data_IF_060584595994
#
_entry.id   IF_060584595994
#
_cell.length_a   1.000
_cell.length_b   1.000
_cell.length_c   1.000
_cell.angle_alpha   90.00
_cell.angle_beta   90.00
_cell.angle_gamma   90.00
#
_symmetry.space_group_name_H-M   'P 1'
#
loop_
_entity.id
_entity.type
_entity.pdbx_description
1 polymer ?
#
# COMPACT_ATOMS: atom_id res chain seq x y z
N UNK A 1 18.49 -12.49 3.79
CA UNK A 1 17.46 -11.97 4.50
C UNK A 1 16.80 -13.40 5.12
N UNK A 2 16.77 -14.44 5.02
CA UNK A 2 15.55 -15.52 5.00
C UNK A 2 15.73 -15.83 6.37
N UNK A 3 16.90 -15.48 7.36
CA UNK A 3 16.68 -16.31 8.64
C UNK A 3 16.53 -15.06 9.67
N UNK A 4 16.48 -14.31 9.13
CA UNK A 4 16.37 -12.72 10.08
C UNK A 4 14.71 -12.39 9.77
N UNK A 5 13.89 -13.37 10.95
CA UNK A 5 12.74 -13.46 10.80
C UNK A 5 12.38 -13.17 12.59
N UNK A 6 12.98 -13.05 13.30
CA UNK A 6 12.44 -12.89 14.82
C UNK A 6 11.25 -11.86 14.89
N UNK A 7 10.56 -11.91 15.73
CA UNK A 7 9.42 -10.72 15.92
C UNK A 7 9.37 -10.73 17.60
N UNK A 8 10.12 -9.61 18.30
CA UNK A 8 9.57 -10.00 19.52
C UNK A 8 8.59 -8.57 20.08
N UNK A 9 7.38 -8.88 20.48
CA UNK A 9 6.28 -8.33 21.09
C UNK A 9 6.46 -7.73 22.43
N UNK A 10 6.30 -6.35 22.52
CA UNK A 10 6.14 -5.84 23.84
C UNK A 10 4.84 -5.23 24.38
N UNK A 11 4.09 -5.92 25.08
CA UNK A 11 3.04 -5.46 25.16
C UNK A 11 3.15 -4.06 25.85
N UNK A 12 3.65 -3.86 26.79
CA UNK A 12 3.85 -2.95 28.61
C UNK A 12 4.58 -1.62 27.34
N UNK A 13 5.01 -1.70 26.60
CA UNK A 13 5.33 -0.36 25.74
C UNK A 13 4.72 -0.07 24.09
N UNK A 14 3.36 -1.10 24.31
CA UNK A 14 3.03 -1.42 23.24
C UNK A 14 3.45 -1.26 21.33
N UNK A 15 4.92 -1.82 22.04
CA UNK A 15 5.65 -2.40 20.74
C UNK A 15 6.14 -3.79 20.26
N UNK A 16 6.70 -4.05 18.80
CA UNK A 16 7.20 -4.69 18.23
C UNK A 16 8.65 -4.23 17.52
N UNK A 17 9.64 -5.15 17.74
CA UNK A 17 10.76 -4.99 17.14
C UNK A 17 10.62 -6.63 15.72
N UNK A 18 11.10 -6.08 14.97
CA UNK A 18 10.53 -7.18 13.57
C UNK A 18 11.83 -7.13 13.12
N UNK A 19 12.75 -8.12 12.22
CA UNK A 19 13.71 -8.55 11.89
C UNK A 19 13.27 -8.39 10.04
N UNK A 20 13.95 -7.59 8.93
CA UNK A 20 13.47 -7.34 8.24
C UNK A 20 12.85 -8.80 7.02
N UNK A 21 13.54 -9.74 7.53
CA UNK A 21 12.97 -10.92 6.29
C UNK A 21 11.90 -11.51 6.78
N UNK A 22 11.14 -11.35 7.84
CA UNK A 22 9.70 -11.56 8.28
C UNK A 22 8.57 -10.53 7.28
N UNK A 23 7.89 -11.91 7.28
CA UNK A 23 6.52 -11.58 6.69
C UNK A 23 5.38 -10.47 6.81
N UNK A 24 4.50 -10.02 6.73
CA UNK A 24 3.14 -9.49 7.67
C UNK A 24 2.59 -10.35 8.09
N UNK A 25 1.94 -11.28 7.87
CA UNK A 25 1.12 -12.43 8.44
C UNK A 25 2.28 -12.97 9.36
N UNK A 26 3.79 -13.34 9.33
CA UNK A 26 4.11 -13.60 10.71
C UNK A 26 3.72 -12.76 12.25
N UNK A 27 4.00 -10.96 11.20
CA UNK A 27 4.47 -10.27 12.14
C UNK A 27 2.63 -9.99 13.04
N UNK A 28 1.51 -10.36 12.30
CA UNK A 28 0.23 -10.32 12.78
C UNK A 28 -0.20 -11.23 13.60
N UNK A 29 0.45 -12.50 13.33
CA UNK A 29 0.09 -13.41 13.85
C UNK A 29 0.89 -13.69 15.67
N UNK A 30 1.88 -12.97 15.17
CA UNK A 30 2.69 -12.61 16.68
C UNK A 30 2.16 -11.62 17.69
N UNK A 31 1.68 -10.78 17.10
CA UNK A 31 1.74 -9.89 17.57
C UNK A 31 -0.07 -10.64 18.43
N UNK A 32 -1.10 -11.01 17.64
CA UNK A 32 -2.34 -11.85 18.01
C UNK A 32 -2.25 -12.37 19.02
N UNK A 33 -1.36 -13.06 18.85
CA UNK A 33 -0.45 -14.20 19.95
C UNK A 33 -0.78 -13.83 21.52
N UNK A 34 -0.16 -12.08 21.43
CA UNK A 34 0.69 -11.53 22.85
C UNK A 34 -0.99 -10.64 23.11
N UNK A 35 -2.10 -10.20 22.40
CA UNK A 35 -2.53 -9.28 22.81
C UNK A 35 -3.96 -9.07 21.52
N UNK A 36 -5.26 -9.19 22.04
CA UNK A 36 -6.30 -9.10 21.65
C UNK A 36 -6.86 -7.52 21.35
N UNK A 37 -5.85 -6.72 21.83
CA UNK A 37 -6.14 -5.52 21.75
C UNK A 37 -4.84 -4.79 21.16
N UNK A 38 -4.04 -5.13 20.21
CA UNK A 38 -3.47 -4.57 19.38
C UNK A 38 -3.16 -4.85 17.95
N UNK A 39 -3.38 -4.43 17.18
CA UNK A 39 -2.85 -4.53 15.58
C UNK A 39 -1.51 -3.63 15.16
N UNK A 40 -1.48 -3.97 14.43
CA UNK A 40 -0.17 -3.46 12.96
C UNK A 40 -0.48 -2.83 11.74
N UNK A 41 -0.44 -1.55 12.13
CA UNK A 41 -0.76 -0.81 10.56
C UNK A 41 0.57 -1.35 9.65
N UNK A 42 -0.31 -2.01 8.47
CA UNK A 42 0.29 -2.44 7.75
C UNK A 42 -0.62 -2.97 6.39
N UNK A 43 0.42 -3.68 5.21
CA UNK A 43 -0.50 -4.14 3.86
C UNK A 43 -1.57 -5.75 4.74
N UNK A 44 -2.17 -5.71 3.19
CA UNK A 44 -3.24 -7.01 3.45
C UNK A 44 -2.52 -8.09 3.03
N UNK A 45 -1.28 -8.51 2.44
CA UNK A 45 -0.83 -9.87 1.65
C UNK A 45 -0.12 -10.04 2.51
N UNK A 46 -0.55 -11.38 3.38
CA UNK A 46 0.55 -12.62 4.50
C UNK A 46 1.71 -12.37 4.28
N UNK A 47 2.04 -12.81 2.82
CA UNK A 47 3.16 -12.98 2.42
C UNK A 47 4.59 -11.88 2.10
N UNK A 48 4.01 -10.56 2.29
CA UNK A 48 4.98 -9.69 2.25
C UNK A 48 5.85 -8.99 3.32
N UNK A 49 7.09 -9.07 2.48
CA UNK A 49 8.44 -8.67 3.90
C UNK A 49 8.01 -7.80 4.46
N UNK A 50 8.40 -7.12 5.41
CA UNK A 50 8.33 -6.40 6.19
C UNK A 50 9.64 -4.92 5.63
N UNK A 51 10.63 -5.73 5.85
CA UNK A 51 11.53 -4.98 5.41
C UNK A 51 11.34 -3.65 4.06
N UNK A 52 10.92 -4.27 3.17
CA UNK A 52 10.79 -3.44 1.58
C UNK A 52 9.27 -2.95 2.06
N UNK A 53 8.31 -3.34 2.98
CA UNK A 53 6.94 -2.72 2.76
C UNK A 53 6.81 -2.05 3.60
N UNK A 54 7.61 -1.71 5.09
CA UNK A 54 7.71 -0.21 5.87
C UNK A 54 8.72 0.81 5.12
N UNK A 55 9.96 0.16 4.36
CA UNK A 55 10.77 1.41 3.75
C UNK A 55 9.66 2.08 3.16
N UNK A 56 8.98 1.54 1.96
CA UNK A 56 8.58 2.25 1.17
C UNK A 56 6.90 3.32 1.38
N UNK A 57 6.84 2.94 2.36
CA UNK A 57 5.72 3.50 3.33
C UNK A 57 4.39 2.40 4.08
N UNK A 58 4.09 1.39 3.47
CA UNK A 58 3.09 0.61 4.19
C UNK A 58 2.07 0.65 4.39
N UNK A 59 1.16 1.17 3.43
CA UNK A 59 -0.20 0.99 3.37
C UNK A 59 -1.16 0.01 3.71
N UNK A 60 -2.56 0.01 4.73
CA UNK A 60 -3.01 -1.12 5.05
C UNK A 60 -4.43 -0.50 5.76
N UNK A 61 -5.77 -1.29 5.97
CA UNK A 61 -6.44 -1.29 6.49
C UNK A 61 -7.13 -0.48 7.14
N UNK A 62 -5.77 -0.19 8.39
CA UNK A 62 -6.12 1.13 9.28
C UNK A 62 -5.78 2.12 9.35
N UNK A 63 -5.07 2.44 8.18
CA UNK A 63 -4.55 3.94 7.73
C UNK A 63 -4.91 5.17 8.03
N UNK A 64 -6.29 5.08 7.39
CA UNK A 64 -7.41 5.91 7.82
C UNK A 64 -7.44 6.52 9.06
N UNK A 65 -7.30 5.73 10.41
CA UNK A 65 -6.89 6.01 11.74
C UNK A 65 -5.75 6.02 12.01
N UNK A 66 -4.31 5.54 11.73
CA UNK A 66 -3.66 5.22 12.71
C UNK A 66 -2.29 5.70 11.42
N UNK A 67 -2.23 5.91 10.29
CA UNK A 67 -1.67 6.31 9.33
C UNK A 67 -0.92 4.98 8.84
N UNK A 68 0.40 5.54 7.95
CA UNK A 68 1.26 4.22 7.30
C UNK A 68 1.89 3.63 8.52
N UNK A 69 2.63 2.48 8.14
CA UNK A 69 3.53 1.60 8.96
C UNK A 69 4.46 2.50 9.14
N UNK A 70 5.18 3.34 8.18
CA UNK A 70 6.05 4.38 8.38
C UNK A 70 6.07 5.28 9.67
N UNK A 71 4.84 5.76 9.79
CA UNK A 71 4.12 6.49 10.39
C UNK A 71 4.59 6.36 12.10
N UNK A 72 4.33 4.89 12.18
CA UNK A 72 4.73 4.38 13.61
C UNK A 72 5.92 3.52 13.77
N UNK A 73 7.32 3.94 12.72
CA UNK A 73 8.24 3.01 13.25
C UNK A 73 8.68 4.49 13.60
N UNK A 74 9.61 3.69 15.10
CA UNK A 74 10.20 4.45 16.50
C UNK A 74 11.49 4.72 16.19
N UNK A 75 11.75 3.05 15.96
CA UNK A 75 13.59 3.06 15.80
C UNK A 75 13.95 2.14 14.49
N UNK A 76 14.98 1.70 14.02
CA UNK A 76 15.72 1.18 12.97
C UNK A 76 17.12 0.70 12.89
N UNK A 77 17.52 -1.09 12.57
CA UNK A 77 19.06 -1.05 12.29
C UNK A 77 19.01 -0.99 11.27
N UNK A 78 20.36 -0.69 11.02
CA UNK A 78 20.55 -0.64 9.34
C UNK A 78 22.34 -0.85 8.89
N UNK A 79 22.44 -2.00 8.14
CA UNK A 79 23.98 -1.86 7.96
C UNK A 79 24.43 -0.52 6.83
N UNK A 80 25.22 0.06 7.26
CA UNK A 80 25.82 1.53 6.24
C UNK A 80 26.59 0.81 4.77
N UNK A 81 27.28 1.95 4.51
CA UNK A 81 28.11 1.71 2.98
C UNK A 81 29.60 0.86 3.69
N UNK A 82 30.03 1.67 4.91
CA UNK A 82 30.79 1.27 5.76
C UNK A 82 30.99 -0.29 6.44
N UNK A 83 29.83 -1.16 6.39
CA UNK A 83 29.61 -2.16 7.08
C UNK A 83 29.01 -1.69 8.82
N UNK A 84 28.64 -0.47 9.14
CA UNK A 84 28.73 -0.23 10.52
C UNK A 84 27.36 -0.79 10.66
N UNK A 85 26.90 -1.10 12.13
CA UNK A 85 25.30 -1.64 12.20
C UNK A 85 25.06 -0.40 13.15
N UNK A 86 24.15 0.24 12.31
CA UNK A 86 23.46 1.60 13.34
C UNK A 86 22.12 1.65 13.19
N UNK A 87 21.37 2.14 15.09
CA UNK A 87 20.01 2.63 15.10
C UNK A 87 20.10 3.58 15.33
N UNK A 88 19.18 3.81 15.59
CA UNK A 88 18.35 5.58 15.08
C UNK A 88 19.21 6.50 15.66
N UNK A 89 19.89 6.46 17.12
CA UNK A 89 20.66 7.14 17.69
C UNK A 89 22.08 7.27 16.87
N UNK A 90 22.44 6.46 16.42
CA UNK A 90 23.86 6.32 15.61
C UNK A 90 23.45 6.71 14.00
N UNK A 91 22.72 6.53 13.70
CA UNK A 91 22.38 6.57 11.96
C UNK A 91 21.94 8.15 11.89
N UNK A 92 21.43 8.63 13.22
CA UNK A 92 21.03 10.26 12.90
C UNK A 92 19.49 10.63 12.37
N UNK A 93 18.90 11.36 12.81
CA UNK A 93 17.62 11.43 12.64
C UNK A 93 17.49 12.06 10.86
N UNK A 94 18.17 12.30 10.07
CA UNK A 94 18.36 12.44 8.57
C UNK A 94 18.12 11.02 7.60
N UNK A 95 19.13 10.07 8.71
CA UNK A 95 19.14 8.86 7.79
C UNK A 95 18.14 8.23 8.04
N UNK A 96 17.36 8.06 8.99
CA UNK A 96 16.16 7.71 10.20
C UNK A 96 15.05 8.12 9.16
N UNK A 97 14.70 9.54 9.00
CA UNK A 97 13.96 10.06 8.13
C UNK A 97 13.90 9.40 6.93
N UNK A 98 14.81 9.36 6.00
CA UNK A 98 15.05 8.86 4.79
C UNK A 98 14.80 7.68 4.66
N UNK A 99 15.07 6.54 5.45
CA UNK A 99 14.87 5.08 5.80
C UNK A 99 13.48 4.56 5.61
N UNK A 100 12.48 5.71 5.91
CA UNK A 100 11.07 5.50 6.68
C UNK A 100 9.96 5.88 5.32
N UNK A 101 10.11 5.55 4.12
CA UNK A 101 9.55 6.33 3.26
C UNK A 101 9.95 6.48 1.77
N UNK A 102 11.51 6.21 2.10
CA UNK A 102 12.28 6.75 1.12
C UNK A 102 13.20 5.53 0.21
N UNK A 103 12.62 4.57 0.66
CA UNK A 103 13.14 3.37 0.09
C UNK A 103 14.39 2.67 1.03
N UNK A 104 14.60 1.94 2.13
CA UNK A 104 15.66 1.31 2.55
C UNK A 104 16.90 0.69 1.96
N UNK A 105 16.77 0.05 0.72
CA UNK A 105 17.90 0.28 0.16
C UNK A 105 18.69 0.83 -1.04
N UNK A 106 17.91 2.27 -0.93
CA UNK A 106 19.15 3.08 -1.49
C UNK A 106 19.95 3.64 -0.35
N UNK A 107 19.96 3.51 0.28
CA UNK A 107 20.85 4.01 1.90
C UNK A 107 21.54 2.71 2.70
N UNK A 108 21.48 1.75 2.38
CA UNK A 108 21.94 0.23 3.52
C UNK A 108 20.77 -0.82 3.32
N UNK A 109 21.57 -1.48 4.11
CA UNK A 109 20.72 -3.40 4.14
C UNK A 109 19.92 -3.05 5.60
N UNK A 110 18.69 -2.88 5.35
CA UNK A 110 18.04 -2.94 6.99
C UNK A 110 17.81 -3.99 7.19
N UNK A 111 18.36 -4.35 8.77
CA UNK A 111 18.04 -5.57 9.73
C UNK A 111 16.99 -5.79 10.74
N UNK A 112 16.57 -4.89 10.74
CA UNK A 112 14.87 -4.53 11.58
C UNK A 112 14.16 -3.36 11.93
N UNK A 113 13.18 -3.94 12.22
CA UNK A 113 12.65 -2.22 12.44
C UNK A 113 11.65 -2.19 13.80
N UNK A 114 11.65 -1.34 14.72
CA UNK A 114 10.81 -1.24 15.70
C UNK A 114 9.80 -0.18 15.58
N UNK A 115 8.63 -0.98 15.99
CA UNK A 115 7.20 -0.17 15.50
C UNK A 115 6.54 0.00 16.52
N UNK A 116 5.61 0.93 16.70
CA UNK A 116 4.29 1.28 17.82
C UNK A 116 3.40 0.12 17.54
N UNK A 117 2.91 -0.37 18.13
CA UNK A 117 1.81 -1.53 18.20
C UNK A 117 0.06 0.28 18.16
N UNK A 118 -0.95 -0.50 17.78
CA UNK A 118 -1.84 0.32 17.78
C UNK A 118 -3.38 -0.05 18.24
N UNK A 119 -3.91 0.36 18.88
CA UNK A 119 -5.32 0.11 19.75
C UNK A 119 -6.20 -0.31 18.77
N UNK A 120 -6.70 -1.41 18.45
CA UNK A 120 -7.80 -2.10 18.31
C UNK A 120 -8.84 -2.66 19.21
N UNK A 121 -10.38 -2.83 18.38
CA UNK A 121 -11.22 -3.21 19.07
C UNK A 121 -10.89 -4.76 19.47
N UNK A 122 -11.32 -5.85 20.59
CA UNK A 122 -11.21 -6.73 20.37
C UNK A 122 -12.42 -7.70 19.36
N UNK A 123 -13.08 -7.01 19.09
CA UNK A 123 -14.18 -7.17 17.88
C UNK A 123 -14.18 -5.90 16.70
N UNK A 124 -13.87 -6.23 15.55
CA UNK A 124 -13.85 -5.74 13.88
C UNK A 124 -15.01 -6.03 13.69
N UNK A 125 -15.82 -5.25 12.35
CA UNK A 125 -17.00 -5.98 11.16
C UNK A 125 -16.51 -5.64 10.05
N UNK A 126 -16.40 -6.48 9.41
CA UNK A 126 -16.00 -6.07 7.95
C UNK A 126 -17.44 -7.03 6.92
N UNK A 127 -16.96 -6.47 5.89
CA UNK A 127 -18.01 -6.98 4.61
C UNK A 127 -17.67 -6.99 3.68
N UNK A 128 -18.24 -7.62 2.59
CA UNK A 128 -18.11 -7.50 1.14
C UNK A 128 -19.07 -7.65 0.50
N UNK A 129 -19.47 -6.21 -0.39
CA UNK A 129 -20.93 -6.05 -0.96
C UNK A 129 -20.37 -6.02 -2.78
N UNK A 130 -20.76 -6.73 -3.45
CA UNK A 130 -21.38 -6.77 -4.75
C UNK A 130 -21.70 -6.55 -5.94
N UNK A 131 -21.47 -5.19 -6.65
CA UNK A 131 -22.41 -4.45 -7.57
C UNK A 131 -21.83 -4.81 -8.98
N UNK A 132 -22.32 -5.18 -9.77
CA UNK A 132 -22.59 -5.19 -11.64
C UNK A 132 -22.64 -4.05 -11.88
N UNK A 133 -22.44 -3.26 -13.18
CA UNK A 133 -22.78 -1.80 -13.57
C UNK A 133 -24.19 -2.20 -13.63
N UNK A 134 -24.93 -2.89 -14.16
CA UNK A 134 -26.65 -3.23 -14.57
C UNK A 134 -27.32 -3.18 -12.71
N UNK A 135 -26.44 -3.33 -12.12
CA UNK A 135 -27.03 -3.50 -10.55
C UNK A 135 -26.68 -1.82 -9.71
N UNK A 136 -26.22 -0.83 -10.56
CA UNK A 136 -26.07 0.78 -10.36
C UNK A 136 -24.59 0.89 -10.01
N UNK A 137 -23.59 0.09 -9.85
CA UNK A 137 -22.36 -0.21 -9.45
C UNK A 137 -21.19 1.36 -9.64
N UNK A 138 -21.83 1.73 -11.09
CA UNK A 138 -21.40 3.01 -11.57
C UNK A 138 -21.37 4.03 -10.56
N UNK A 139 -23.07 4.24 -10.31
CA UNK A 139 -23.56 5.42 -9.25
C UNK A 139 -22.79 5.25 -7.90
N UNK A 140 -22.66 3.90 -7.47
CA UNK A 140 -22.12 3.42 -6.33
C UNK A 140 -20.85 3.68 -6.60
N UNK A 141 -20.25 3.71 -7.05
CA UNK A 141 -18.39 4.35 -7.41
C UNK A 141 -18.14 5.48 -7.46
N UNK A 142 -19.02 6.44 -7.96
CA UNK A 142 -19.47 7.79 -7.89
C UNK A 142 -19.46 8.48 -6.79
N UNK A 143 -20.25 7.84 -6.33
CA UNK A 143 -20.89 8.35 -4.83
C UNK A 143 -19.77 7.81 -3.65
N UNK A 144 -18.83 6.84 -4.13
CA UNK A 144 -17.99 6.23 -2.69
C UNK A 144 -16.68 7.88 -2.94
N UNK A 145 -16.42 7.98 -3.90
CA UNK A 145 -15.42 8.85 -4.24
C UNK A 145 -15.45 10.43 -3.49
N UNK A 146 -17.11 10.89 -3.24
CA UNK A 146 -17.27 11.49 -2.37
C UNK A 146 -17.58 11.25 -0.93
N UNK A 147 -17.65 10.21 -0.50
CA UNK A 147 -18.22 9.86 1.26
C UNK A 147 -16.62 9.29 1.35
N UNK A 148 -16.26 8.27 0.74
CA UNK A 148 -14.96 7.26 1.16
C UNK A 148 -13.70 8.34 2.04
N UNK A 149 -13.63 9.26 1.16
CA UNK A 149 -12.18 10.27 1.99
C UNK A 149 -12.92 10.56 3.75
N UNK A 150 -14.37 10.90 3.96
CA UNK A 150 -15.11 11.93 4.55
C UNK A 150 -15.65 10.88 5.43
N UNK A 151 -15.67 9.77 5.63
CA UNK A 151 -15.63 8.51 6.10
C UNK A 151 -15.37 9.03 7.74
N UNK A 152 -16.15 8.19 8.74
CA UNK A 152 -15.58 7.84 10.39
C UNK A 152 -13.91 7.29 10.09
N UNK A 153 -12.98 8.09 10.80
CA UNK A 153 -11.88 7.06 10.49
C UNK A 153 -11.38 5.63 11.01
N UNK A 154 -13.08 4.97 11.58
CA UNK A 154 -12.82 3.79 12.03
C UNK A 154 -13.29 3.06 10.75
N UNK A 155 -13.64 3.40 9.43
CA UNK A 155 -14.21 2.94 8.59
C UNK A 155 -13.02 2.97 7.44
N UNK A 156 -12.81 1.78 6.89
CA UNK A 156 -11.73 1.49 5.26
C UNK A 156 -13.16 0.96 4.48
N UNK A 157 -12.97 1.95 3.24
CA UNK A 157 -13.97 1.27 2.51
C UNK A 157 -13.28 0.78 0.86
N UNK A 158 -12.60 -0.26 0.73
CA UNK A 158 -11.36 0.05 -0.53
C UNK A 158 -12.32 -0.66 -1.91
N UNK A 159 -12.57 -0.39 -2.97
CA UNK A 159 -12.71 -1.12 -4.17
C UNK A 159 -12.29 -2.36 -4.88
N UNK A 160 -12.59 -3.11 -4.82
CA UNK A 160 -11.66 -4.12 -5.71
C UNK A 160 -12.79 -4.13 -6.80
N UNK A 161 -11.98 -4.10 -8.29
CA UNK A 161 -12.65 -3.44 -9.27
C UNK A 161 -11.75 -4.82 -10.19
N UNK A 162 -12.74 -5.29 -11.10
CA UNK A 162 -12.33 -6.68 -11.90
C UNK A 162 -13.40 -6.67 -13.36
N UNK A 163 -13.48 -7.64 -14.14
CA UNK A 163 -14.36 -8.01 -15.45
C UNK A 163 -14.64 -9.50 -15.02
N UNK A 164 -16.08 -9.44 -14.85
CA UNK A 164 -16.42 -11.17 -15.08
C UNK A 164 -17.85 -10.99 -15.43
N UNK A 165 -17.77 -11.79 -15.93
CA UNK A 165 -19.16 -12.02 -17.26
C UNK A 165 -19.47 -10.96 -18.14
N UNK A 166 -18.22 -10.65 -18.84
CA UNK A 166 -18.40 -9.63 -19.49
C UNK A 166 -18.98 -8.29 -19.19
N UNK A 167 -18.67 -8.06 -17.58
CA UNK A 167 -19.34 -6.37 -16.87
C UNK A 167 -18.04 -6.63 -16.09
N UNK A 168 -18.04 -5.18 -15.68
CA UNK A 168 -17.64 -4.69 -14.39
C UNK A 168 -18.27 -5.17 -13.10
N UNK A 169 -17.65 -5.93 -11.96
CA UNK A 169 -18.03 -6.53 -11.11
C UNK A 169 -17.27 -5.16 -9.66
N UNK A 170 -17.57 -4.59 -9.30
CA UNK A 170 -17.53 -3.78 -8.11
C UNK A 170 -17.20 -4.37 -6.73
N UNK A 171 -16.70 -4.49 -6.10
CA UNK A 171 -16.81 -4.87 -4.72
C UNK A 171 -16.23 -3.89 -3.66
N UNK A 172 -16.90 -3.81 -2.77
CA UNK A 172 -16.49 -2.83 -1.82
C UNK A 172 -16.41 -3.35 -0.69
N UNK A 173 -15.20 -3.60 0.04
CA UNK A 173 -14.36 -4.62 0.88
C UNK A 173 -14.02 -3.48 1.89
N UNK A 174 -14.92 -3.58 2.98
CA UNK A 174 -14.67 -2.99 4.33
C UNK A 174 -13.79 -3.50 5.17
N UNK A 175 -13.11 -2.80 6.60
CA UNK A 175 -12.33 -3.07 7.56
C UNK A 175 -13.51 -1.85 8.62
N UNK A 176 -14.28 -2.31 9.63
CA UNK A 176 -14.71 -1.18 10.86
C UNK A 176 -14.24 -1.39 12.38
N UNK A 177 -12.93 -0.50 12.34
CA UNK A 177 -13.09 -1.04 14.23
C UNK A 177 -13.85 -0.68 14.91
N UNK A 178 -14.77 -1.26 15.04
CA UNK A 178 -15.81 -1.73 15.98
C UNK A 178 -17.20 -2.86 15.19
N UNK A 179 -18.49 -3.18 16.33
CA UNK A 179 -19.27 -3.37 16.12
C UNK A 179 -20.15 -3.23 15.29
N UNK A 180 -21.01 -4.11 14.54
CA UNK A 180 -21.73 -4.04 13.59
C UNK A 180 -23.24 -2.94 13.75
N UNK A 181 -23.44 -2.56 14.98
CA UNK A 181 -24.60 -2.12 15.11
C UNK A 181 -24.27 -0.28 14.49
N UNK A 182 -22.90 -0.01 15.58
CA UNK A 182 -22.58 1.55 15.08
C UNK A 182 -21.90 1.79 13.45
N UNK A 183 -21.39 0.27 13.33
CA UNK A 183 -21.36 0.46 11.96
C UNK A 183 -22.26 0.51 10.96
N UNK A 184 -23.02 0.42 10.80
CA UNK A 184 -24.46 0.22 10.17
C UNK A 184 -25.39 1.82 10.37
N UNK A 185 -25.15 2.38 12.08
CA UNK A 185 -25.56 3.94 12.25
C UNK A 185 -24.93 4.58 11.43
N UNK A 186 -23.39 4.40 11.30
CA UNK A 186 -22.57 5.47 10.66
C UNK A 186 -22.94 5.51 8.85
N UNK A 187 -23.48 4.18 8.77
CA UNK A 187 -23.32 3.87 7.10
C UNK A 187 -24.60 4.44 6.69
N UNK A 188 -25.55 4.40 7.60
CA UNK A 188 -26.94 4.85 7.17
C UNK A 188 -27.03 6.05 6.67
N UNK A 189 -26.21 7.02 7.65
CA UNK A 189 -25.69 8.74 7.62
C UNK A 189 -25.05 9.16 6.69
N UNK A 190 -24.10 8.13 6.26
CA UNK A 190 -23.12 8.37 5.40
C UNK A 190 -22.89 8.02 4.07
N UNK A 191 -23.29 6.74 3.47
CA UNK A 191 -23.30 6.06 2.71
C UNK A 191 -24.60 5.39 2.40
N UNK A 192 -26.08 5.57 2.75
CA UNK A 192 -27.28 4.90 2.66
C UNK A 192 -27.63 4.06 1.29
N UNK A 193 -26.91 4.63 0.00
CA UNK A 193 -27.62 4.24 -0.78
C UNK A 193 -26.47 2.67 -1.09
N UNK A 194 -25.42 2.38 -0.57
CA UNK A 194 -24.59 1.10 -0.46
C UNK A 194 -25.71 0.02 -0.38
N UNK A 195 -26.36 0.04 0.57
CA UNK A 195 -27.92 -0.51 0.71
C UNK A 195 -27.39 -1.74 2.21
N UNK A 196 -26.66 -1.24 3.05
CA UNK A 196 -25.98 -2.44 3.94
C UNK A 196 -26.76 -2.91 5.14
N UNK A 197 -26.24 -4.27 5.13
CA UNK A 197 -27.59 -4.78 6.22
C UNK A 197 -26.56 -5.49 7.32
N UNK A 198 -27.42 -5.89 8.24
CA UNK A 198 -26.51 -6.55 9.15
C UNK A 198 -26.01 -7.91 8.67
N UNK A 199 -26.60 -8.87 8.10
CA UNK A 199 -27.23 -9.99 7.27
C UNK A 199 -25.35 -10.21 6.44
N UNK A 200 -24.87 -8.58 5.96
CA UNK A 200 -23.82 -8.26 4.86
C UNK A 200 -22.43 -8.69 5.85
N UNK A 201 -22.59 -8.48 6.92
CA UNK A 201 -21.48 -8.62 7.77
C UNK A 201 -20.83 -9.32 8.73
N UNK A 202 -20.01 -9.21 9.13
CA UNK A 202 -19.14 -10.68 10.08
C UNK A 202 -18.16 -9.81 11.00
N UNK A 203 -19.01 -10.02 12.24
CA UNK A 203 -17.58 -9.60 13.56
C UNK A 203 -16.46 -10.96 13.94
N UNK A 204 -15.58 -10.21 14.14
CA UNK A 204 -14.72 -10.77 13.72
C UNK A 204 -13.53 -10.26 14.87
N UNK A 205 -12.21 -11.04 15.42
CA UNK A 205 -10.92 -10.65 16.30
C UNK A 205 -10.22 -9.69 15.10
N UNK A 206 -9.16 -8.99 15.16
CA UNK A 206 -8.63 -7.90 14.12
C UNK A 206 -8.02 -9.14 13.41
N UNK A 207 -6.99 -9.85 13.95
CA UNK A 207 -6.25 -10.42 12.98
C UNK A 207 -7.11 -11.27 11.85
N UNK A 208 -8.25 -11.81 12.23
CA UNK A 208 -8.85 -12.82 11.27
C UNK A 208 -9.31 -11.50 10.23
N UNK A 209 -9.73 -10.17 10.35
CA UNK A 209 -10.08 -8.83 9.04
C UNK A 209 -8.83 -8.82 8.44
N UNK A 210 -7.62 -9.37 8.81
CA UNK A 210 -6.49 -9.36 7.92
C UNK A 210 -6.81 -10.75 6.66
N UNK A 211 -7.06 -11.72 7.45
CA UNK A 211 -6.99 -13.06 6.95
C UNK A 211 -8.34 -12.73 5.55
N UNK A 212 -9.60 -11.74 6.29
CA UNK A 212 -10.52 -11.27 5.08
C UNK A 212 -9.87 -10.53 3.91
N UNK A 213 -9.43 -9.79 4.19
CA UNK A 213 -8.80 -8.87 3.53
C UNK A 213 -7.73 -9.60 2.41
N UNK A 214 -6.71 -11.16 2.61
CA UNK A 214 -5.96 -11.58 1.69
C UNK A 214 -7.10 -12.50 1.08
N UNK A 215 -8.32 -12.28 0.97
CA UNK A 215 -9.82 -13.41 0.96
C UNK A 215 -9.66 -14.78 1.08
N UNK A 216 -9.16 -15.03 2.30
CA UNK A 216 -9.28 -16.50 2.89
C UNK A 216 -10.94 -16.45 3.47
N UNK A 217 -11.11 -18.04 3.42
CA UNK A 217 -12.58 -17.98 4.05
C UNK A 217 -13.14 -17.23 5.56
N UNK A 218 -14.15 -16.76 5.31
CA UNK A 218 -14.41 -16.76 7.20
C UNK A 218 -14.06 -18.19 7.91
N UNK A 219 -13.66 -17.54 9.28
CA UNK A 219 -13.73 -18.93 9.90
C UNK A 219 -11.90 -19.64 9.47
N UNK A 220 -11.34 -19.30 9.00
CA UNK A 220 -9.78 -19.57 8.71
C UNK A 220 -9.40 -19.23 10.10
N UNK A 221 -8.61 -20.19 10.67
CA UNK A 221 -7.28 -20.02 11.82
C UNK A 221 -6.58 -19.00 11.77
N UNK A 222 -6.09 -18.11 12.92
CA UNK A 222 -4.86 -17.09 11.94
C UNK A 222 -3.58 -17.75 12.01
N UNK A 223 -3.40 -18.86 12.00
CA UNK A 223 -2.32 -20.02 11.64
C UNK A 223 -1.82 -19.82 10.18
N UNK A 224 -2.98 -19.55 9.16
CA UNK A 224 -3.48 -19.43 8.13
C UNK A 224 -2.21 -18.42 7.64
N UNK A 225 -1.79 -17.48 7.93
CA UNK A 225 -1.42 -15.87 8.05
C UNK A 225 0.51 -16.59 8.26
N UNK A 226 0.93 -17.73 8.31
CA UNK A 226 2.02 -17.95 8.78
C UNK A 226 2.89 -19.25 7.51
N UNK A 227 1.41 -18.96 6.72
CA UNK A 227 1.79 -20.33 5.60
C UNK A 227 1.97 -18.81 4.00
N UNK A 228 3.03 -19.41 3.57
CA UNK A 228 2.75 -18.10 2.11
C UNK A 228 1.83 -19.21 1.23
N UNK A 229 0.92 -17.93 0.97
CA UNK A 229 0.07 -18.56 -0.11
C UNK A 229 0.14 -19.00 -1.34
N UNK A 230 -0.13 -19.98 -1.35
CA UNK A 230 0.35 -21.06 -2.74
C UNK A 230 0.14 -20.20 -3.96
N UNK A 231 0.64 -18.82 -4.41
CA UNK A 231 0.41 -18.56 -5.40
C UNK A 231 1.50 -19.70 -6.28
N UNK A 232 0.76 -19.91 -7.67
CA UNK A 232 1.43 -21.14 -8.27
C UNK A 232 3.19 -20.30 -8.94
N UNK A 233 3.44 -21.38 -8.61
CA UNK A 233 5.09 -20.83 -8.96
C UNK A 233 5.31 -19.87 -9.92
N UNK A 234 4.69 -20.22 -11.41
CA UNK A 234 4.86 -19.90 -12.30
C UNK A 234 3.78 -18.70 -13.00
N UNK A 235 3.55 -17.68 -11.87
CA UNK A 235 2.85 -16.71 -12.48
C UNK A 235 3.44 -15.62 -12.28
N UNK A 236 3.65 -14.75 -14.02
CA UNK A 236 4.12 -13.45 -14.18
C UNK A 236 3.07 -12.13 -13.31
N UNK A 237 3.43 -11.25 -12.80
CA UNK A 237 2.74 -10.38 -12.87
C UNK A 237 3.17 -8.65 -13.01
N UNK A 238 2.26 -7.94 -13.71
CA UNK A 238 3.07 -6.08 -13.43
C UNK A 238 1.84 -5.21 -12.65
N UNK A 239 2.12 -4.79 -11.80
CA UNK A 239 1.19 -3.32 -11.15
C UNK A 239 1.84 -1.81 -11.60
N UNK A 240 1.16 -1.09 -11.95
CA UNK A 240 1.38 0.56 -11.43
C UNK A 240 0.30 1.00 -10.30
N UNK A 241 0.33 2.34 -10.32
CA UNK A 241 -0.60 3.00 -9.32
C UNK A 241 -0.68 4.55 -9.53
N UNK A 242 -1.21 5.10 -8.98
CA UNK A 242 -2.04 6.39 -9.36
C UNK A 242 -2.46 7.55 -7.92
N UNK A 243 -2.45 8.28 -8.05
CA UNK A 243 -3.52 9.04 -7.02
C UNK A 243 -4.41 9.63 -7.76
N UNK A 244 -5.49 9.88 -7.40
CA UNK A 244 -6.64 10.48 -7.60
C UNK A 244 -7.25 11.82 -6.78
N UNK A 245 -7.43 13.20 -6.92
CA UNK A 245 -7.00 14.40 -6.19
C UNK A 245 -8.62 14.53 -6.59
N UNK A 246 -9.37 14.48 -7.68
CA UNK A 246 -10.80 14.94 -7.97
C UNK A 246 -11.63 13.87 -8.82
N UNK A 247 -12.78 14.44 -8.18
CA UNK A 247 -13.97 13.17 -8.66
C UNK A 247 -13.92 12.67 -9.90
N UNK A 248 -13.92 11.59 -9.95
CA UNK A 248 -14.09 11.23 -11.71
C UNK A 248 -15.34 11.23 -11.63
N UNK A 249 -16.00 12.27 -13.14
CA UNK A 249 -17.42 12.01 -13.14
C UNK A 249 -17.88 11.38 -13.74
N UNK A 250 -19.09 10.84 -13.95
CA UNK A 250 -19.93 10.16 -14.67
C UNK A 250 -19.67 9.72 -15.93
N UNK A 251 -20.04 10.27 -16.63
CA UNK A 251 -18.73 10.02 -18.28
C UNK A 251 -17.58 9.70 -17.89
N UNK A 252 -16.46 10.11 -17.28
CA UNK A 252 -15.34 9.21 -17.02
C UNK A 252 -15.24 8.31 -16.69
N UNK A 253 -15.80 8.00 -15.75
CA UNK A 253 -16.36 6.16 -15.02
C UNK A 253 -16.74 5.89 -15.91
N UNK A 254 -17.52 6.09 -16.88
CA UNK A 254 -18.07 5.25 -18.17
C UNK A 254 -17.15 4.99 -19.10
N UNK A 255 -16.27 5.76 -19.80
CA UNK A 255 -15.25 5.67 -20.50
C UNK A 255 -13.85 4.63 -19.94
N UNK A 256 -13.73 4.92 -18.88
CA UNK A 256 -12.96 3.91 -17.71
C UNK A 256 -13.46 2.50 -18.13
N UNK A 257 -14.53 2.34 -17.89
CA UNK A 257 -15.33 0.86 -17.75
C UNK A 257 -15.29 -0.02 -18.99
N UNK A 258 -15.75 1.15 -20.06
CA UNK A 258 -15.75 0.65 -21.62
C UNK A 258 -14.36 -0.09 -21.72
N UNK A 259 -12.98 0.53 -21.54
CA UNK A 259 -11.91 0.21 -21.62
C UNK A 259 -11.67 -0.72 -20.51
N UNK A 260 -11.65 -0.99 -19.71
CA UNK A 260 -12.36 -1.77 -18.68
C UNK A 260 -12.36 -3.67 -19.01
N UNK A 261 -13.82 -3.62 -19.40
CA UNK A 261 -14.19 -4.53 -20.21
C UNK A 261 -13.42 -5.00 -21.05
N UNK A 262 -12.78 -3.87 -22.17
CA UNK A 262 -11.92 -4.66 -23.49
C UNK A 262 -10.87 -5.62 -22.67
N UNK A 263 -10.39 -4.84 -21.76
CA UNK A 263 -8.80 -5.60 -21.10
C UNK A 263 -9.01 -7.17 -20.33
N UNK A 264 -10.32 -7.30 -20.07
CA UNK A 264 -10.70 -8.90 -19.38
C UNK A 264 -9.79 -9.16 -18.15
N UNK A 265 -8.74 -8.31 -17.83
CA UNK A 265 -7.80 -9.46 -17.20
C UNK A 265 -6.88 -8.28 -15.86
N UNK A 266 -7.29 -7.17 -15.95
CA UNK A 266 -7.23 -6.21 -15.50
C UNK A 266 -8.10 -6.15 -13.69
N UNK A 267 -7.17 -5.81 -12.85
CA UNK A 267 -7.81 -5.66 -11.30
C UNK A 267 -7.21 -4.44 -11.10
N UNK A 268 -8.30 -3.66 -10.74
CA UNK A 268 -8.25 -2.34 -9.94
C UNK A 268 -8.35 -2.52 -8.30
N UNK A 269 -7.67 -1.82 -7.31
CA UNK A 269 -7.94 -1.45 -6.55
C UNK A 269 -8.04 -0.03 -5.79
N UNK A 270 -9.00 0.34 -4.98
CA UNK A 270 -8.94 1.78 -5.16
C UNK A 270 -8.92 2.10 -3.79
N UNK A 271 -8.07 2.36 -2.89
CA UNK A 271 -7.92 2.54 -1.98
C UNK A 271 -8.04 4.17 -1.06
N UNK A 272 -9.15 4.50 -0.26
CA UNK A 272 -9.65 5.83 0.14
C UNK A 272 -8.41 6.19 1.20
N UNK A 273 -8.50 7.29 0.92
CA UNK A 273 -7.53 8.46 1.90
C UNK A 273 -8.28 9.27 2.89
N UNK A 274 -8.31 10.31 3.50
CA UNK A 274 -8.67 10.86 4.26
C UNK A 274 -8.01 10.94 5.87
N UNK A 275 -8.85 11.55 6.69
CA UNK A 275 -8.21 10.57 8.13
C UNK A 275 -7.25 11.42 8.81
N UNK A 276 -6.14 9.89 9.08
CA UNK A 276 -5.13 10.20 9.89
C UNK A 276 -4.00 10.72 8.40
N UNK A 277 -4.42 10.22 7.18
CA UNK A 277 -3.88 10.37 5.93
C UNK A 277 -4.13 11.68 5.75
N UNK A 278 -4.46 12.47 6.02
CA UNK A 278 -4.64 14.07 5.57
C UNK A 278 -4.14 15.09 6.77
N UNK A 279 -4.07 14.54 8.26
CA UNK A 279 -3.57 15.11 8.98
C UNK A 279 -1.78 15.14 8.83
N UNK A 280 -0.99 14.04 8.31
CA UNK A 280 0.06 13.82 8.52
C UNK A 280 0.94 14.45 7.51
N UNK A 281 1.53 15.75 7.63
CA UNK A 281 2.40 16.74 6.57
C UNK A 281 3.15 15.65 5.52
N UNK A 282 3.24 15.90 4.26
CA UNK A 282 3.87 15.29 3.37
C UNK A 282 5.33 15.42 3.59
N UNK A 283 6.53 16.09 4.18
CA UNK A 283 7.67 16.11 4.40
C UNK A 283 7.70 15.69 6.10
N UNK A 284 6.95 14.69 6.97
CA UNK A 284 7.16 14.18 7.59
C UNK A 284 7.63 12.53 7.81
N UNK A 285 7.70 11.97 6.54
CA UNK A 285 8.43 11.09 6.31
C UNK A 285 8.90 11.53 4.39
N UNK A 286 9.60 10.27 4.20
CA UNK A 286 9.89 10.61 2.54
C UNK A 286 8.78 10.32 1.37
N UNK A 287 7.84 10.13 2.36
CA UNK A 287 6.10 9.36 1.40
C UNK A 287 5.68 10.82 1.61
N UNK A 288 5.34 11.42 0.43
CA UNK A 288 4.70 12.40 -0.02
C UNK A 288 3.15 12.68 0.21
N UNK A 289 2.77 11.30 -0.49
CA UNK A 289 0.97 11.26 -0.72
C UNK A 289 0.35 11.96 0.39
N UNK A 290 -0.29 12.88 1.02
CA UNK A 290 -0.98 12.97 2.25
C UNK A 290 -2.48 13.34 1.49
N UNK A 291 -2.47 14.78 2.23
CA UNK A 291 -3.69 15.58 1.59
C UNK A 291 -3.62 16.27 0.38
N UNK A 292 -5.27 16.12 0.48
CA UNK A 292 -5.85 16.28 -1.34
C UNK A 292 -5.77 14.81 -1.87
N UNK A 293 -5.27 14.07 -1.54
CA UNK A 293 -5.31 12.92 -2.26
C UNK A 293 -6.79 12.18 -1.93
N UNK A 294 -7.90 11.77 -2.69
CA UNK A 294 -9.10 10.91 -2.41
C UNK A 294 -8.84 9.68 -2.09
N UNK A 295 -7.83 8.85 -2.86
CA UNK A 295 -7.92 7.37 -3.06
C UNK A 295 -6.42 7.30 -3.81
N UNK A 296 -6.03 6.48 -3.86
CA UNK A 296 -4.83 5.57 -4.49
C UNK A 296 -5.68 4.02 -5.27
N UNK A 297 -4.91 4.38 -6.20
CA UNK A 297 -5.35 3.21 -7.34
C UNK A 297 -3.65 2.42 -7.65
N UNK A 298 -4.14 1.16 -7.54
CA UNK A 298 -3.53 -0.41 -7.76
C UNK A 298 -4.07 -0.70 -9.03
N UNK A 299 -2.88 -0.75 -9.80
CA UNK A 299 -3.39 -1.72 -11.50
C UNK A 299 -2.58 -2.83 -10.60
N UNK A 300 -3.18 -3.94 -11.61
CA UNK A 300 -2.66 -5.44 -11.24
C UNK A 300 -3.28 -5.96 -12.89
N UNK A 301 -2.07 -7.18 -12.79
CA UNK A 301 -2.62 -7.66 -14.82
C UNK A 301 -1.56 -8.96 -14.08
N UNK A 302 -1.90 -10.20 -13.91
CA UNK A 302 -1.59 -11.60 -13.86
C UNK A 302 -1.98 -12.08 -15.10
N UNK A 303 -0.43 -12.95 -15.49
CA UNK A 303 -0.74 -14.04 -16.44
C UNK A 303 0.25 -15.61 -16.45
N UNK A 304 0.26 -16.34 -16.53
CA UNK A 304 0.65 -17.74 -16.56
C UNK A 304 1.71 -18.19 -17.69
N UNK A 305 1.49 -17.66 -19.17
CA UNK A 305 2.28 -17.95 -20.08
C UNK A 305 3.35 -17.08 -19.82
N UNK A 306 4.35 -17.92 -20.53
CA UNK A 306 5.88 -17.69 -20.38
C UNK A 306 6.13 -17.37 -21.95
N UNK A 307 7.56 -16.63 -22.14
CA UNK A 307 7.96 -15.93 -23.43
C UNK A 307 7.62 -14.21 -23.52
N UNK A 308 8.19 -14.01 -24.58
CA UNK A 308 8.27 -12.38 -24.54
C UNK A 308 7.26 -11.88 -25.23
N UNK A 309 6.18 -12.30 -26.38
CA UNK A 309 4.87 -12.30 -26.67
C UNK A 309 3.58 -12.08 -25.82
N UNK A 310 3.81 -12.98 -24.26
CA UNK A 310 3.17 -12.58 -23.19
C UNK A 310 2.84 -11.78 -22.26
N UNK A 311 4.67 -11.35 -22.28
CA UNK A 311 5.19 -10.91 -21.53
C UNK A 311 4.46 -9.19 -22.45
N UNK A 312 4.63 -9.02 -23.44
CA UNK A 312 4.70 -7.84 -24.24
C UNK A 312 2.81 -7.64 -24.43
N UNK A 313 2.21 -8.33 -24.56
CA UNK A 313 0.84 -8.64 -24.70
C UNK A 313 0.40 -8.00 -23.36
N UNK A 314 0.55 -8.52 -22.03
CA UNK A 314 0.05 -8.33 -21.15
C UNK A 314 0.66 -6.31 -20.24
N UNK A 315 1.40 -6.17 -20.50
CA UNK A 315 2.21 -5.13 -20.24
C UNK A 315 1.26 -4.10 -21.78
N UNK A 316 1.28 -3.98 -22.68
CA UNK A 316 0.23 -3.55 -23.45
C UNK A 316 -0.99 -3.33 -22.97
N UNK A 317 -1.39 -4.33 -22.78
CA UNK A 317 -3.31 -4.04 -21.87
C UNK A 317 -2.96 -3.07 -20.59
N UNK A 318 -2.04 -3.21 -19.86
CA UNK A 318 -1.83 -2.42 -18.60
C UNK A 318 -1.46 -1.12 -18.46
N UNK A 319 -0.69 -0.65 -20.09
CA UNK A 319 -0.26 0.36 -20.22
C UNK A 319 -1.16 1.43 -21.04
N UNK A 320 -2.44 0.80 -21.80
CA UNK A 320 -3.22 1.08 -22.55
C UNK A 320 -4.25 1.63 -21.31
N UNK A 321 -4.72 0.76 -20.37
CA UNK A 321 -5.61 1.10 -19.40
C UNK A 321 -4.91 2.53 -18.40
N UNK A 322 -3.47 2.45 -17.95
CA UNK A 322 -3.00 3.35 -17.86
C UNK A 322 -3.13 4.94 -18.27
N UNK A 323 -2.97 4.51 -19.34
CA UNK A 323 -3.07 5.75 -20.40
C UNK A 323 -4.62 6.26 -20.46
N UNK A 324 -5.57 5.82 -20.38
CA UNK A 324 -6.91 6.01 -20.18
C UNK A 324 -6.95 6.47 -18.96
N UNK A 325 -6.74 6.42 -17.73
CA UNK A 325 -6.74 6.74 -17.00
C UNK A 325 -5.84 8.43 -16.46
N UNK A 326 -4.97 8.63 -17.24
CA UNK A 326 -4.22 9.77 -17.31
C UNK A 326 -5.09 11.27 -17.21
N UNK A 327 -6.32 11.65 -17.90
CA UNK A 327 -7.12 12.64 -17.61
C UNK A 327 -7.74 13.11 -16.06
N UNK A 328 -7.55 11.41 -15.57
CA UNK A 328 -8.29 11.42 -13.98
C UNK A 328 -7.56 11.75 -12.81
N UNK A 329 -6.55 11.60 -12.69
CA UNK A 329 -5.25 10.97 -11.93
C UNK A 329 -4.17 12.45 -11.72
N UNK A 330 -3.61 12.54 -10.72
CA UNK A 330 -2.84 13.77 -10.61
C UNK A 330 -1.69 13.90 -11.39
N UNK A 331 -1.08 14.88 -11.48
CA UNK A 331 -0.69 15.96 -12.51
C UNK A 331 0.45 16.89 -12.11
N UNK A 332 1.48 16.84 -12.68
CA UNK A 332 2.49 17.63 -12.85
C UNK A 332 3.47 17.57 -11.02
N UNK A 333 3.65 16.17 -10.44
CA UNK A 333 3.79 15.35 -11.50
C UNK A 333 2.84 14.06 -11.67
N UNK A 334 2.61 13.08 -12.59
CA UNK A 334 1.88 12.24 -12.13
C UNK A 334 2.41 11.17 -11.28
N UNK A 335 1.94 11.14 -10.08
CA UNK A 335 2.28 10.59 -8.76
C UNK A 335 2.26 8.88 -8.67
N UNK A 336 3.09 8.49 -8.32
CA UNK A 336 3.36 6.83 -7.84
C UNK A 336 3.60 6.24 -6.87
N UNK A 337 3.21 4.73 -6.44
CA UNK A 337 3.68 3.96 -4.97
C UNK A 337 5.26 3.73 -5.14
N UNK A 338 6.01 4.06 -4.16
CA UNK A 338 7.12 3.28 -4.26
C UNK A 338 6.98 1.76 -4.46
N UNK A 339 6.10 1.19 -3.51
CA UNK A 339 6.19 0.07 -2.88
C UNK A 339 5.25 -1.09 -4.62
N UNK A 340 4.71 -0.21 -5.32
CA UNK A 340 4.21 -0.89 -6.33
C UNK A 340 5.18 -0.56 -7.61
N UNK A 341 6.41 -1.06 -7.60
CA UNK A 341 7.93 -0.62 -8.40
C UNK A 341 7.33 -0.75 -9.97
N UNK A 342 7.33 0.07 -10.88
CA UNK A 342 6.72 0.40 -11.91
C UNK A 342 7.87 0.79 -13.18
N UNK A 343 8.73 0.71 -14.24
CA UNK A 343 9.96 0.79 -14.62
C UNK A 343 9.35 1.66 -15.55
N UNK A 344 8.41 1.56 -16.09
CA UNK A 344 7.95 2.43 -17.53
C UNK A 344 8.13 3.84 -16.77
N UNK A 345 7.75 3.99 -15.43
CA UNK A 345 7.82 5.94 -15.06
C UNK A 345 9.24 6.52 -15.41
N UNK A 346 10.21 5.74 -15.53
CA UNK A 346 11.51 5.74 -15.66
C UNK A 346 12.12 4.75 -14.43
N UNK A 347 13.62 5.23 -14.99
CA UNK A 347 14.67 4.19 -14.82
C UNK A 347 15.72 4.75 -14.83
N UNK A 348 17.40 4.85 -13.77
CA UNK A 348 18.19 4.96 -13.96
C UNK A 348 18.95 3.92 -15.35
N UNK A 349 19.67 4.32 -15.99
CA UNK A 349 20.14 3.75 -17.18
C UNK A 349 21.64 2.87 -16.87
N UNK A 350 21.52 1.65 -17.15
CA UNK A 350 22.05 0.74 -17.23
C UNK A 350 23.53 0.33 -17.66
N UNK A 351 23.99 1.57 -18.21
CA UNK A 351 25.37 1.61 -18.42
C UNK A 351 26.01 2.48 -17.84
N UNK A 352 25.19 2.71 -16.56
CA UNK A 352 26.60 3.36 -14.87
C UNK A 352 26.37 4.90 -14.95
N UNK A 353 25.85 5.57 -15.39
CA UNK A 353 26.10 6.87 -15.39
C UNK A 353 24.79 7.44 -14.60
N UNK A 354 24.48 7.45 -13.21
CA UNK A 354 23.47 7.09 -12.59
C UNK A 354 23.70 8.94 -12.22
N UNK A 355 22.82 9.86 -12.75
CA UNK A 355 22.86 11.70 -12.01
C UNK A 355 21.58 11.92 -11.31
N UNK A 356 21.38 12.83 -10.89
CA UNK A 356 20.15 13.40 -9.84
C UNK A 356 19.16 13.88 -10.93
N UNK A 357 19.68 14.37 -12.45
CA UNK A 357 18.75 14.65 -12.99
C UNK A 357 17.61 13.45 -13.73
N UNK A 358 18.32 12.64 -14.59
CA UNK A 358 17.83 11.42 -14.53
C UNK A 358 16.76 10.49 -13.46
N UNK A 359 17.29 10.36 -12.36
CA UNK A 359 16.75 9.93 -11.08
C UNK A 359 15.32 10.65 -11.11
N UNK A 360 15.74 11.75 -11.16
CA UNK A 360 14.27 12.74 -11.10
C UNK A 360 13.11 12.73 -11.80
N UNK A 361 12.95 11.97 -12.91
CA UNK A 361 11.89 11.37 -13.78
C UNK A 361 10.87 10.14 -12.96
N UNK A 362 11.53 9.66 -12.20
CA UNK A 362 11.28 9.01 -11.34
C UNK A 362 10.24 9.22 -9.81
N UNK A 363 12.08 9.56 -9.48
CA UNK A 363 12.17 10.41 -7.77
C UNK A 363 10.85 11.32 -7.58
N UNK A 364 10.51 12.52 -8.83
CA UNK A 364 9.61 13.30 -8.44
C UNK A 364 8.20 12.37 -8.82
N UNK A 365 8.23 11.35 -8.88
CA UNK A 365 6.63 10.73 -8.81
C UNK A 365 6.56 9.77 -7.71
N UNK A 366 7.02 9.61 -6.94
CA UNK A 366 7.54 8.77 -5.77
C UNK A 366 7.60 9.47 -4.67
N UNK A 367 8.19 10.92 -4.74
CA UNK A 367 8.59 11.75 -3.42
C UNK A 367 8.80 13.08 -3.34
N UNK A 368 7.76 13.10 -4.64
CA UNK A 368 7.62 15.08 -4.96
C UNK A 368 8.68 15.87 -4.61
N UNK A 369 8.72 16.81 -3.17
CA UNK A 369 9.32 17.75 -2.99
C UNK A 369 10.31 16.74 -2.27
N UNK A 370 10.13 15.82 -1.50
CA UNK A 370 10.64 15.12 -0.51
C UNK A 370 12.25 14.75 -1.22
N UNK A 371 12.12 14.60 -2.51
CA UNK A 371 13.56 13.91 -3.73
C UNK A 371 14.38 14.20 -3.34
N UNK A 372 14.47 15.94 -3.40
CA UNK A 372 15.92 16.69 -3.35
C UNK A 372 16.73 16.66 -1.76
N UNK A 373 15.85 16.46 -0.21
CA UNK A 373 16.01 15.91 0.50
C UNK A 373 16.53 14.18 0.76
N UNK A 374 16.08 13.20 -0.13
CA UNK A 374 16.69 12.12 -0.18
C UNK A 374 17.78 12.02 -0.78
N UNK A 375 17.90 12.94 -1.93
CA UNK A 375 19.73 13.26 -2.74
C UNK A 375 20.53 13.83 -1.98
N UNK A 376 20.73 14.64 -0.75
CA UNK A 376 21.16 15.29 0.08
C UNK A 376 21.57 14.30 1.01
N UNK A 377 20.57 13.33 1.45
CA UNK A 377 20.95 11.95 2.74
C UNK A 377 21.81 11.34 1.98
N UNK A 378 21.53 10.73 0.97
CA UNK A 378 22.11 10.03 0.10
C UNK A 378 24.14 10.51 -0.28
N UNK A 379 23.64 11.82 -0.68
CA UNK A 379 25.18 12.47 -0.94
C UNK A 379 26.06 12.50 0.34
N UNK A 380 25.55 12.55 1.72
CA UNK A 380 26.00 12.15 3.19
C UNK A 380 26.44 11.06 3.71
N UNK A 381 25.76 10.13 2.84
CA UNK A 381 25.72 8.90 3.39
C UNK A 381 26.49 7.72 2.98
N UNK A 382 26.24 7.64 1.69
CA UNK A 382 27.00 7.24 0.53
C UNK A 382 26.93 8.00 -0.74
N UNK A 383 27.93 8.93 -0.76
CA UNK A 383 28.60 9.49 -1.82
C UNK A 383 29.50 8.75 -2.63
N UNK A 384 29.83 7.41 -3.06
CA UNK A 384 30.36 6.69 -3.89
C UNK A 384 28.74 5.77 -4.46
N UNK A 385 27.54 6.11 -3.67
CA UNK A 385 26.70 5.37 -4.57
C UNK A 385 26.52 4.00 -4.22
N UNK A 386 27.06 3.32 -3.47
CA UNK A 386 27.46 1.78 -3.50
C UNK A 386 25.92 1.01 -3.86
N UNK A 387 24.97 1.30 -2.70
CA UNK A 387 23.49 0.84 -2.71
C UNK A 387 22.78 1.56 -3.66
N UNK A 388 22.40 1.04 -4.70
CA UNK A 388 22.05 1.54 -6.06
C UNK A 388 21.29 -0.05 -6.99
N UNK A 389 20.40 0.83 -7.64
CA UNK A 389 19.31 -0.43 -8.39
C UNK A 389 18.55 0.95 -9.73
N UNK A 390 17.84 0.21 -10.58
CA UNK A 390 16.92 0.74 -11.06
C UNK A 390 16.45 2.38 -10.86
N UNK A 391 15.98 2.52 -9.87
CA UNK A 391 15.64 3.45 -9.78
C UNK A 391 15.67 3.77 -7.49
N UNK A 392 16.97 3.48 -7.55
CA UNK A 392 17.37 4.03 -6.09
C UNK A 392 17.77 5.92 -6.53
N UNK A 393 18.05 6.22 -5.29
CA UNK A 393 18.30 7.45 -5.03
C UNK A 393 19.81 7.89 -5.31
N UNK A 394 20.13 8.68 -6.22
CA UNK A 394 21.63 8.82 -6.40
C UNK A 394 22.24 10.01 -5.24
N UNK A 395 23.45 9.90 -5.03
CA UNK A 395 23.64 11.26 -4.45
C UNK A 395 23.97 11.97 -5.70
N UNK A 396 24.02 13.70 -5.25
CA UNK A 396 25.02 14.55 -6.15
C UNK A 396 26.47 14.31 -5.90
N UNK A 397 27.15 14.08 -7.43
CA UNK A 397 28.74 14.09 -7.82
C UNK A 397 28.49 15.63 -7.39
N UNK A 398 29.81 16.19 -7.18
CA UNK A 398 30.73 17.28 -7.00
C UNK A 398 31.81 16.74 -8.60
#
# INVERSE_FOLDING_TARGET
>A
MYTFKSIHVNIQNATALVEAGASLGQLYYKVAQNSHVHGVPGGICPSVGTGGHFGGGGYGNVMRKYGLAVDNIIDAKIVDVNGHILDRKSMGEDLFWAIRGGGGASFGVILSWTMKLVEVPPVVTVFRLNRTLEQGGSDLVYKWQHVAPNLHRDIFIRLQIEVRQKTVRVSFVCEFLGRVDRLLSLMEKSFPELGLTKSDCFELPWVNSTLFFAEYPIGTVAEALLYESSRPAESYFKGKSDYVQKVISKEGLQSVWKKFIESEVIIMEWNPYGGRMWDIPASATPFPHRTGNLFQIQYMITWYQDGEDAINHNFNILRSMYKIMTPFVSKSPRQAYLNYRDRDIGANPSNGTINVDAARIYGAKFFRENFDKLVQVKTKVDPENFFRYEQSIPPHKY
#
